data_IF_162504112671
#
_entry.id   IF_162504112671
#
_cell.length_a   1.000
_cell.length_b   1.000
_cell.length_c   1.000
_cell.angle_alpha   90.00
_cell.angle_beta   90.00
_cell.angle_gamma   90.00
#
_symmetry.space_group_name_H-M   'P 1'
#
loop_
_entity.id
_entity.type
_entity.pdbx_description
1 polymer ?
#
# COMPACT_ATOMS: atom_id res chain seq x y z
N UNK A 1 11.27 -1.21 1.70
CA UNK A 1 10.97 -2.42 2.84
C UNK A 1 11.49 -3.34 3.63
N UNK A 2 11.43 -3.49 4.75
CA UNK A 2 12.39 -4.24 5.66
C UNK A 2 11.56 -4.49 6.83
N UNK A 3 11.55 -6.04 7.04
CA UNK A 3 11.09 -6.96 8.10
C UNK A 3 11.69 -6.25 9.37
N UNK A 4 11.66 -5.74 10.61
CA UNK A 4 12.23 -5.39 11.72
C UNK A 4 12.30 -6.67 12.55
N UNK A 5 11.73 -7.67 12.66
CA UNK A 5 11.96 -8.82 13.02
C UNK A 5 10.71 -8.41 14.61
N UNK A 6 10.35 -7.30 14.84
CA UNK A 6 9.38 -6.98 16.01
C UNK A 6 7.84 -7.33 15.90
N UNK A 7 7.62 -8.03 16.95
CA UNK A 7 5.85 -8.61 16.51
C UNK A 7 4.97 -7.76 17.72
N UNK A 8 3.73 -7.43 17.85
CA UNK A 8 3.08 -7.14 19.26
C UNK A 8 1.82 -7.73 18.42
N UNK A 9 1.27 -7.93 20.08
CA UNK A 9 0.09 -8.50 20.48
C UNK A 9 -1.17 -7.48 20.20
N UNK A 10 -2.54 -7.61 19.40
CA UNK A 10 -3.34 -6.49 20.01
C UNK A 10 -3.66 -6.25 21.83
N UNK A 11 -3.42 -6.52 22.78
CA UNK A 11 -3.54 -6.45 23.97
C UNK A 11 -2.32 -5.46 24.44
N UNK A 12 -1.04 -5.53 23.67
CA UNK A 12 0.16 -4.43 23.85
C UNK A 12 0.28 -4.02 23.31
N UNK A 13 -0.40 -3.93 22.19
CA UNK A 13 -0.39 -2.47 21.46
C UNK A 13 -1.70 -2.07 20.55
N UNK A 14 -1.91 -0.95 20.40
CA UNK A 14 -3.43 -1.09 19.06
C UNK A 14 -2.88 -0.09 18.23
N UNK A 15 -2.99 -0.40 17.35
CA UNK A 15 -2.88 -0.11 15.58
C UNK A 15 -3.43 1.14 15.45
N UNK A 16 -3.09 1.66 14.44
CA UNK A 16 -3.54 3.06 13.76
C UNK A 16 -4.00 2.97 12.15
N UNK A 17 -5.02 3.36 11.94
CA UNK A 17 -5.73 3.30 11.12
C UNK A 17 -6.17 4.39 10.11
N UNK A 18 -5.23 4.36 8.75
CA UNK A 18 -5.28 5.81 8.25
C UNK A 18 -6.45 5.55 6.80
N UNK A 19 -7.13 6.55 6.87
CA UNK A 19 -8.35 6.56 5.98
C UNK A 19 -7.58 6.39 4.48
N UNK A 20 -6.53 6.90 4.00
CA UNK A 20 -5.91 6.73 2.63
C UNK A 20 -5.34 5.22 2.67
N UNK A 21 -4.86 4.29 3.95
CA UNK A 21 -4.24 3.32 3.29
C UNK A 21 -5.36 2.16 3.62
N UNK A 22 -6.70 2.59 4.46
CA UNK A 22 -7.49 1.51 4.49
C UNK A 22 -8.81 1.79 3.07
N UNK A 23 -8.64 2.38 2.88
CA UNK A 23 -9.64 2.88 1.39
C UNK A 23 -8.63 2.69 -0.09
N UNK A 24 -7.52 2.17 0.12
CA UNK A 24 -6.40 2.17 -1.08
C UNK A 24 -6.61 1.10 -2.09
N UNK A 25 -7.35 -0.25 -1.54
CA UNK A 25 -8.18 -1.34 -2.14
C UNK A 25 -9.17 -0.99 -2.35
N UNK A 26 -10.11 -1.99 -3.10
CA UNK A 26 -11.63 -1.96 -3.11
C UNK A 26 -11.82 -2.88 -2.11
N UNK A 27 -13.12 -2.65 -1.66
CA UNK A 27 -13.56 -3.68 -0.20
C UNK A 27 -13.88 -4.96 -0.74
N UNK A 28 -13.56 -5.93 0.39
CA UNK A 28 -14.01 -7.02 -0.62
C UNK A 28 -15.40 -7.25 -0.38
N UNK A 29 -15.46 -8.07 -1.03
CA UNK A 29 -17.18 -8.73 -1.71
C UNK A 29 -17.76 -9.30 -0.59
N UNK A 30 -19.12 -9.20 -0.59
CA UNK A 30 -20.14 -9.94 0.46
C UNK A 30 -19.26 -11.47 0.64
N UNK A 31 -19.23 -12.51 0.01
CA UNK A 31 -18.73 -13.21 -0.10
C UNK A 31 -17.42 -13.53 0.43
N UNK A 32 -16.74 -12.76 -0.19
CA UNK A 32 -15.30 -12.63 0.46
C UNK A 32 -14.64 -12.46 2.13
N UNK A 33 -15.49 -11.42 2.32
CA UNK A 33 -15.89 -10.70 3.92
C UNK A 33 -15.90 -12.18 4.97
N UNK A 34 -17.79 -12.60 4.76
CA UNK A 34 -18.20 -13.97 4.90
C UNK A 34 -17.48 -14.99 5.09
N UNK A 35 -16.33 -15.03 3.97
CA UNK A 35 -15.72 -16.52 4.13
C UNK A 35 -14.17 -16.18 5.27
N UNK A 36 -13.81 -14.61 4.87
CA UNK A 36 -12.81 -14.55 6.07
C UNK A 36 -13.03 -14.49 7.58
N UNK A 37 -14.41 -13.97 7.83
CA UNK A 37 -15.18 -14.21 9.08
C UNK A 37 -15.40 -15.29 9.31
N UNK A 38 -15.79 -16.82 8.56
CA UNK A 38 -15.65 -17.97 9.05
C UNK A 38 -14.19 -18.37 9.46
N UNK A 39 -13.45 -18.12 8.59
CA UNK A 39 -12.62 -18.74 8.67
C UNK A 39 -11.16 -18.38 9.70
N UNK A 40 -11.68 -16.73 10.26
CA UNK A 40 -10.96 -16.46 11.61
C UNK A 40 -12.05 -17.06 12.98
N UNK A 41 -13.53 -16.89 12.77
CA UNK A 41 -14.11 -17.72 13.76
C UNK A 41 -13.36 -19.27 13.99
N UNK A 42 -13.40 -19.69 13.05
CA UNK A 42 -12.55 -21.40 13.17
C UNK A 42 -11.59 -21.66 13.71
N UNK A 43 -10.51 -20.50 13.26
CA UNK A 43 -9.41 -21.20 13.08
C UNK A 43 -7.88 -20.22 13.82
N UNK A 44 -8.68 -18.93 14.37
CA UNK A 44 -8.17 -17.73 14.56
C UNK A 44 -7.65 -16.68 13.69
N UNK A 45 -7.03 -15.66 14.08
CA UNK A 45 -6.15 -15.29 13.53
C UNK A 45 -4.82 -15.14 13.44
N UNK A 46 -4.63 -15.97 12.34
CA UNK A 46 -2.85 -16.75 12.44
C UNK A 46 -2.02 -16.00 11.61
N UNK A 47 -2.69 -14.91 10.43
CA UNK A 47 -1.51 -14.44 9.95
C UNK A 47 -1.45 -12.93 10.69
N UNK A 48 -0.41 -12.58 10.57
CA UNK A 48 -0.14 -11.05 11.27
C UNK A 48 -1.01 -9.90 10.64
N UNK A 49 -1.24 -9.15 11.49
CA UNK A 49 -1.49 -8.16 10.58
C UNK A 49 -0.22 -7.24 10.14
N UNK A 50 0.00 -6.51 9.03
CA UNK A 50 1.23 -5.65 8.64
C UNK A 50 1.06 -3.89 9.01
N UNK A 51 2.03 -3.72 10.16
CA UNK A 51 2.22 -2.09 10.34
C UNK A 51 3.20 -1.66 10.04
N UNK A 52 3.70 -0.34 10.19
CA UNK A 52 4.49 0.22 10.20
C UNK A 52 5.01 0.46 11.06
N UNK A 53 6.28 1.49 11.62
CA UNK A 53 6.86 1.61 12.86
C UNK A 53 5.99 2.64 13.68
N UNK A 54 5.27 3.44 13.03
CA UNK A 54 4.42 4.19 13.86
C UNK A 54 2.63 3.36 13.85
N UNK A 55 2.56 2.15 13.84
CA UNK A 55 1.68 1.01 14.21
C UNK A 55 0.40 1.67 13.15
N UNK A 56 0.85 1.99 12.15
CA UNK A 56 0.12 2.29 10.78
C UNK A 56 -0.12 1.01 10.43
N UNK A 57 -1.67 0.31 9.92
CA UNK A 57 -1.73 -0.49 8.86
C UNK A 57 -1.54 -0.43 8.09
N UNK A 58 -0.75 -1.35 7.28
CA UNK A 58 -0.03 -0.84 6.21
C UNK A 58 -1.30 -2.76 5.68
N UNK A 59 -1.47 -3.67 5.45
CA UNK A 59 -2.56 -4.82 5.78
C UNK A 59 -3.00 -5.79 6.59
N UNK A 60 -3.95 -5.86 6.11
CA UNK A 60 -5.02 -7.04 7.03
C UNK A 60 -6.02 -6.12 7.80
N UNK A 61 -6.23 -4.99 7.45
CA UNK A 61 -7.14 -3.69 7.77
C UNK A 61 -8.55 -4.49 8.04
N UNK A 62 -9.00 -5.86 6.90
CA UNK A 62 -9.91 -6.74 7.50
C UNK A 62 -10.31 -7.69 8.34
N UNK A 63 -8.99 -7.81 8.56
CA UNK A 63 -8.31 -9.11 9.20
C UNK A 63 -8.40 -8.31 10.88
N UNK A 64 -8.24 -7.41 11.03
CA UNK A 64 -8.05 -6.41 12.63
C UNK A 64 -9.32 -5.94 12.50
N UNK A 65 -10.58 -5.65 11.84
CA UNK A 65 -11.74 -5.05 12.07
C UNK A 65 -12.52 -6.17 12.64
N UNK A 66 -12.05 -7.42 11.59
CA UNK A 66 -13.55 -8.58 12.09
C UNK A 66 -12.70 -9.05 13.18
N UNK A 67 -11.56 -9.39 13.83
CA UNK A 67 -11.13 -9.49 15.04
C UNK A 67 -11.69 -8.60 16.51
N UNK A 68 -11.66 -7.63 16.23
CA UNK A 68 -11.95 -6.42 17.33
C UNK A 68 -13.43 -6.86 17.06
N UNK A 69 -14.33 -6.86 16.61
CA UNK A 69 -15.47 -6.95 15.94
C UNK A 69 -16.23 -8.33 16.80
N UNK A 70 -15.17 -9.42 16.90
CA UNK A 70 -15.16 -10.76 17.94
C UNK A 70 -14.72 -10.69 19.25
N UNK A 71 -13.74 -9.76 19.18
CA UNK A 71 -13.01 -9.63 20.44
C UNK A 71 -12.27 -10.99 20.04
N UNK A 72 -11.77 -11.34 19.11
CA UNK A 72 -10.10 -12.48 18.83
C UNK A 72 -8.97 -11.59 18.80
N UNK A 73 -8.31 -12.49 19.67
CA UNK A 73 -6.36 -11.94 19.60
C UNK A 73 -6.27 -11.72 18.30
N UNK A 74 -5.35 -11.08 18.07
CA UNK A 74 -5.10 -10.93 16.46
C UNK A 74 -3.38 -10.49 16.86
N UNK A 75 -1.77 -10.56 15.62
CA UNK A 75 -0.76 -9.90 16.60
C UNK A 75 -0.37 -9.25 14.92
N UNK A 76 0.52 -8.09 15.45
CA UNK A 76 1.27 -7.10 14.20
C UNK A 76 2.63 -7.51 14.20
N UNK A 77 3.08 -7.55 12.88
CA UNK A 77 4.45 -7.58 12.81
C UNK A 77 4.74 -6.10 12.28
N UNK A 78 5.95 -5.57 12.23
CA UNK A 78 6.42 -4.63 12.44
C UNK A 78 7.24 -4.45 11.04
N UNK A 79 6.71 -3.58 10.13
CA UNK A 79 7.97 -3.31 8.90
C UNK A 79 8.22 -1.58 8.62
N UNK A 80 9.82 -1.78 8.69
CA UNK A 80 10.08 -0.68 7.77
C UNK A 80 9.79 -0.07 6.71
N UNK A 81 9.70 0.68 6.35
CA UNK A 81 9.10 1.77 5.46
C UNK A 81 9.77 3.04 5.10
N UNK A 82 10.77 3.27 3.74
CA UNK A 82 10.75 4.59 3.72
C UNK A 82 9.91 5.99 3.64
N UNK A 83 8.69 5.87 3.30
CA UNK A 83 8.08 6.78 3.39
C UNK A 83 6.30 6.09 2.95
N UNK A 84 5.25 6.45 3.09
CA UNK A 84 4.08 5.97 3.44
C UNK A 84 3.42 5.85 1.74
N UNK A 85 4.54 6.27 0.51
CA UNK A 85 4.12 5.90 -0.75
C UNK A 85 4.58 4.22 -0.73
N UNK A 86 6.06 4.02 -0.18
CA UNK A 86 6.66 3.15 -0.15
C UNK A 86 5.20 1.54 0.42
N UNK A 87 4.79 2.32 1.12
CA UNK A 87 4.12 0.99 2.22
C UNK A 87 3.03 0.74 1.02
N UNK A 88 2.16 1.85 0.40
CA UNK A 88 1.05 1.93 -0.44
C UNK A 88 1.48 1.13 -1.81
N UNK A 89 2.54 1.10 -2.65
CA UNK A 89 3.19 0.64 -3.45
C UNK A 89 3.52 -1.12 -2.80
N UNK A 90 3.99 -1.08 -1.70
CA UNK A 90 3.97 -2.65 -1.10
C UNK A 90 1.94 -3.36 -0.71
N UNK A 91 1.59 -2.80 -0.21
CA UNK A 91 0.28 -3.39 0.07
C UNK A 91 -0.10 -3.79 -1.07
N UNK A 92 -0.25 -2.84 -2.59
CA UNK A 92 -1.17 -3.07 -3.56
C UNK A 92 -0.10 -4.31 -4.51
N UNK A 93 1.63 -4.52 -4.09
CA UNK A 93 1.65 -5.46 -4.79
C UNK A 93 1.42 -6.81 -4.03
N UNK A 94 1.27 -6.56 -2.56
CA UNK A 94 0.85 -8.03 -2.04
C UNK A 94 -0.69 -8.68 -2.35
N UNK A 95 -1.23 -7.45 -2.74
CA UNK A 95 -2.42 -8.31 -3.19
C UNK A 95 -2.79 -8.19 -4.01
N UNK A 96 -1.98 -7.56 -5.49
CA UNK A 96 -2.36 -8.13 -6.60
C UNK A 96 -2.39 -9.60 -6.69
N UNK A 97 -1.54 -10.16 -5.85
CA UNK A 97 -1.14 -11.88 -6.27
C UNK A 97 -2.29 -12.55 -5.53
N UNK A 98 -2.84 -12.28 -5.00
CA UNK A 98 -4.06 -12.15 -3.51
C UNK A 98 -5.37 -12.25 -4.01
N UNK A 99 -5.91 -11.01 -4.84
CA UNK A 99 -6.99 -10.84 -5.24
C UNK A 99 -7.09 -10.34 -7.16
N UNK A 100 -7.63 -11.01 -8.35
CA UNK A 100 -7.28 -10.84 -9.04
C UNK A 100 -8.13 -9.37 -9.52
N UNK A 101 -7.62 -8.39 -9.56
CA UNK A 101 -7.93 -6.78 -9.38
C UNK A 101 -7.91 -6.32 -10.90
N UNK A 102 -9.23 -6.26 -11.24
CA UNK A 102 -9.42 -5.42 -12.82
C UNK A 102 -8.66 -4.41 -13.18
N UNK A 103 -8.54 -4.52 -14.39
CA UNK A 103 -7.57 -2.99 -14.85
C UNK A 103 -8.23 -1.68 -14.70
N UNK A 104 -9.36 -1.84 -14.90
CA UNK A 104 -9.97 -0.08 -13.91
C UNK A 104 -9.84 -0.20 -12.47
N UNK A 105 -10.25 -1.00 -12.22
CA UNK A 105 -9.57 -1.06 -10.50
C UNK A 105 -7.89 -0.54 -10.22
N UNK A 106 -7.35 -1.08 -10.98
CA UNK A 106 -5.99 -0.68 -11.01
C UNK A 106 -5.69 0.80 -11.37
N UNK A 107 -6.45 0.98 -12.27
CA UNK A 107 -6.46 2.53 -12.53
C UNK A 107 -6.90 3.29 -11.32
N UNK A 108 -8.16 3.41 -10.85
CA UNK A 108 -8.33 4.09 -9.60
C UNK A 108 -7.14 4.32 -8.84
N UNK A 109 -6.62 3.03 -8.32
CA UNK A 109 -5.97 2.80 -7.60
C UNK A 109 -4.60 4.00 -8.10
N UNK A 110 -4.61 3.96 -9.29
CA UNK A 110 -3.53 4.74 -9.80
C UNK A 110 -3.50 6.11 -9.58
N UNK A 111 -4.58 6.29 -10.12
CA UNK A 111 -5.24 8.01 -9.91
C UNK A 111 -4.92 8.56 -8.30
N UNK A 112 -5.04 7.53 -7.10
CA UNK A 112 -5.31 7.60 -5.95
C UNK A 112 -3.60 8.15 -5.34
N UNK A 113 -2.34 7.22 -5.97
CA UNK A 113 -0.91 7.81 -5.79
C UNK A 113 -0.32 8.76 -6.81
N UNK A 114 -1.15 9.23 -7.83
CA UNK A 114 -1.07 10.19 -8.46
C UNK A 114 -0.25 11.43 -7.68
N UNK A 115 -1.08 11.74 -6.97
CA UNK A 115 -0.36 13.11 -6.17
C UNK A 115 0.61 13.02 -4.94
N UNK A 116 1.12 11.88 -4.65
CA UNK A 116 2.01 11.31 -4.23
C UNK A 116 3.25 10.80 -4.78
N UNK A 117 3.05 10.35 -5.72
CA UNK A 117 4.35 10.59 -6.77
C UNK A 117 4.53 11.25 -7.49
N UNK A 118 4.06 12.31 -7.95
CA UNK A 118 4.07 13.84 -8.26
C UNK A 118 4.85 14.43 -7.56
N UNK A 119 4.52 14.96 -6.16
CA UNK A 119 5.15 15.44 -4.89
C UNK A 119 6.62 14.74 -4.38
N UNK A 120 7.18 13.34 -4.83
CA UNK A 120 8.21 12.89 -4.47
C UNK A 120 8.83 13.46 -5.63
N UNK A 121 8.25 13.32 -6.84
CA UNK A 121 9.35 13.54 -7.61
C UNK A 121 9.37 15.16 -7.87
N UNK A 122 8.81 15.99 -7.38
CA UNK A 122 8.94 17.28 -7.44
C UNK A 122 9.73 17.63 -5.97
N UNK A 123 10.01 17.19 -5.19
CA UNK A 123 11.02 16.99 -3.72
C UNK A 123 12.40 16.26 -4.62
N UNK A 124 12.90 15.20 -5.56
CA UNK A 124 13.87 14.97 -5.92
C UNK A 124 14.58 16.18 -6.73
N UNK A 125 13.12 16.51 -7.78
CA UNK A 125 14.12 18.02 -8.56
C UNK A 125 14.65 19.31 -8.40
N UNK A 126 13.97 19.05 -6.52
CA UNK A 126 14.68 20.40 -6.07
C UNK A 126 15.84 20.44 -5.66
N UNK A 127 16.57 18.90 -5.20
CA UNK A 127 17.84 18.76 -4.59
C UNK A 127 19.18 18.93 -5.92
N UNK A 128 18.73 19.34 -7.33
CA UNK A 128 19.76 18.95 -8.33
C UNK A 128 20.56 21.06 -8.90
N UNK A 129 20.13 21.73 -7.78
CA UNK A 129 20.76 22.89 -8.18
C UNK A 129 22.25 23.16 -7.70
N UNK A 130 22.85 22.39 -7.40
CA UNK A 130 24.40 22.78 -7.21
C UNK A 130 25.17 22.06 -8.06
N UNK A 131 25.53 22.34 -9.27
CA UNK A 131 26.92 21.55 -10.26
C UNK A 131 26.87 22.08 -11.54
N UNK A 132 27.44 23.44 -11.36
CA UNK A 132 27.73 24.16 -12.89
C UNK A 132 28.67 23.29 -14.24
N UNK A 133 27.91 23.33 -15.14
CA UNK A 133 29.00 23.05 -16.39
C UNK A 133 29.03 22.07 -16.58
N UNK A 134 28.38 21.12 -17.03
CA UNK A 134 28.74 20.23 -18.43
C UNK A 134 27.58 20.14 -19.43
N UNK A 135 26.83 20.05 -20.43
CA UNK A 135 25.49 19.09 -21.14
C UNK A 135 26.19 18.14 -21.13
N UNK A 136 25.57 16.59 -21.11
CA UNK A 136 25.31 16.18 -22.50
C UNK A 136 23.35 16.09 -22.17
N UNK A 137 22.58 16.44 -22.85
CA UNK A 137 21.10 16.28 -22.65
C UNK A 137 21.02 14.96 -22.72
N UNK A 138 20.11 14.55 -21.66
CA UNK A 138 19.63 13.59 -21.26
C UNK A 138 18.74 14.16 -20.00
N UNK A 139 17.60 14.20 -20.66
CA UNK A 139 15.94 15.04 -20.27
C UNK A 139 15.31 13.73 -18.86
N UNK A 140 16.39 13.19 -18.05
CA UNK A 140 15.43 12.67 -17.57
C UNK A 140 14.08 13.04 -16.34
N UNK A 141 13.30 13.46 -17.55
CA UNK A 141 12.47 14.22 -16.93
C UNK A 141 11.52 12.48 -15.70
N UNK A 142 11.29 12.94 -15.48
CA UNK A 142 10.35 11.92 -14.34
C UNK A 142 9.11 11.39 -15.16
N UNK A 143 8.96 10.85 -15.28
CA UNK A 143 7.32 10.82 -16.09
C UNK A 143 6.77 9.88 -15.15
N UNK A 144 5.88 10.90 -14.95
CA UNK A 144 5.18 10.43 -13.61
C UNK A 144 3.93 9.04 -14.23
N UNK A 145 3.60 9.04 -15.33
CA UNK A 145 2.80 8.17 -16.67
C UNK A 145 3.42 6.80 -15.75
N UNK A 146 4.87 6.81 -16.33
CA UNK A 146 5.31 5.07 -16.62
C UNK A 146 5.93 5.08 -15.32
N UNK A 147 5.86 5.80 -13.99
CA UNK A 147 5.95 5.26 -12.49
C UNK A 147 4.58 5.29 -11.86
N UNK A 148 3.67 5.49 -12.32
CA UNK A 148 2.52 5.41 -12.11
C UNK A 148 1.89 3.83 -12.63
N UNK A 149 2.13 3.94 -13.84
CA UNK A 149 1.78 2.15 -14.85
C UNK A 149 2.88 1.08 -14.36
N UNK A 150 3.77 1.03 -13.68
CA UNK A 150 4.84 0.35 -13.24
C UNK A 150 4.26 0.52 -11.26
N UNK A 151 4.16 1.14 -10.78
CA UNK A 151 3.29 1.16 -9.69
C UNK A 151 2.26 0.36 -9.08
N UNK A 152 1.07 0.15 -10.41
CA UNK A 152 -0.24 -0.65 -10.21
C UNK A 152 0.01 -1.60 -11.55
N UNK A 153 1.20 -2.17 -12.37
CA UNK A 153 1.26 -3.01 -13.30
C UNK A 153 0.28 -3.08 -14.84
N UNK A 154 0.36 -1.16 -14.84
CA UNK A 154 -0.55 -1.65 -15.93
C UNK A 154 0.68 -0.34 -17.41
N UNK A 155 0.21 -0.96 -18.47
CA UNK A 155 0.84 -0.60 -19.82
C UNK A 155 0.41 0.98 -19.86
N UNK A 156 1.73 1.74 -20.58
CA UNK A 156 1.55 3.32 -20.08
C UNK A 156 0.69 3.46 -21.35
N UNK A 157 0.05 2.49 -22.48
CA UNK A 157 -1.07 3.15 -22.92
C UNK A 157 -2.42 2.93 -22.58
N UNK A 158 -2.45 1.96 -21.58
CA UNK A 158 -3.56 1.88 -20.61
C UNK A 158 -3.83 3.03 -19.69
N UNK A 159 -2.36 3.09 -19.23
CA UNK A 159 -2.84 4.40 -18.19
C UNK A 159 -3.12 6.00 -18.78
N UNK A 160 -2.55 5.68 -19.97
CA UNK A 160 -3.59 7.41 -20.88
C UNK A 160 -4.62 7.26 -20.96
N UNK A 161 -5.30 6.37 -21.37
CA UNK A 161 -7.19 5.84 -21.29
C UNK A 161 -7.53 6.30 -19.91
N UNK A 162 -6.93 5.61 -18.82
CA UNK A 162 -7.89 5.82 -17.52
C UNK A 162 -7.60 6.78 -17.28
N UNK A 163 -6.51 7.65 -17.49
CA UNK A 163 -6.30 9.49 -16.65
C UNK A 163 -7.06 10.10 -17.59
#
# INVERSE_FOLDING_TARGET
>A
MKNTGITYTSAERSPVILPEMAELLPPLSAEQSAALEEDLLRNGCYSPVIVNEDMVIVDGHNRQSLCEKHGLPYTMAVFSFEDLLEAKQWALDTQKNRRNLEKWELGKIALKLKPEIEAKARANQGTRTDLSATLPESSDTVDTRKELAEAVGLGERTMGKVM
#
